data_IF_040800013848
#
_entry.id   IF_040800013848
#
_cell.length_a   1.000
_cell.length_b   1.000
_cell.length_c   1.000
_cell.angle_alpha   90.00
_cell.angle_beta   90.00
_cell.angle_gamma   90.00
#
_symmetry.space_group_name_H-M   'P 1'
#
loop_
_entity.id
_entity.type
_entity.pdbx_description
1 polymer ?
#
# COMPACT_ATOMS: atom_id res chain seq x y z
N UNK A 1 11.90 51.20 16.91
CA UNK A 1 12.94 50.10 16.25
C UNK A 1 12.09 49.02 16.36
N UNK A 2 11.53 48.55 15.43
CA UNK A 2 11.01 47.13 15.39
C UNK A 2 12.12 45.71 15.11
N UNK A 3 12.04 45.23 16.55
CA UNK A 3 13.16 43.65 16.35
C UNK A 3 12.07 42.93 15.63
N UNK A 4 12.42 42.32 14.26
CA UNK A 4 11.69 41.16 13.77
C UNK A 4 12.51 39.84 14.34
N UNK A 5 11.98 39.33 15.20
CA UNK A 5 12.81 38.02 15.91
C UNK A 5 12.53 37.34 14.62
N UNK A 6 13.16 36.15 14.27
CA UNK A 6 13.23 34.89 13.60
C UNK A 6 12.12 33.98 13.48
N UNK A 7 11.35 34.57 12.10
CA UNK A 7 10.44 33.27 11.47
C UNK A 7 10.92 31.59 12.22
N UNK A 8 10.55 31.61 13.38
CA UNK A 8 10.71 30.17 13.27
C UNK A 8 9.55 29.64 12.70
N UNK A 9 10.24 29.13 11.22
CA UNK A 9 8.94 28.87 10.31
C UNK A 9 9.11 27.36 10.40
N UNK A 10 7.89 27.16 10.50
CA UNK A 10 7.19 25.75 11.03
C UNK A 10 7.04 25.13 9.09
N UNK A 11 7.29 25.60 8.20
CA UNK A 11 7.49 25.63 6.95
C UNK A 11 8.23 24.40 6.26
N UNK A 12 9.50 24.31 7.15
CA UNK A 12 10.66 23.49 6.87
C UNK A 12 10.31 21.81 7.46
N UNK A 13 9.41 21.44 8.15
CA UNK A 13 8.95 20.46 9.39
C UNK A 13 7.72 19.17 8.43
N UNK A 14 7.27 19.45 7.66
CA UNK A 14 6.55 19.03 6.89
C UNK A 14 6.99 17.74 5.96
N UNK A 15 7.43 17.35 7.27
CA UNK A 15 7.84 15.97 6.45
C UNK A 15 8.53 15.69 5.11
N UNK A 16 9.31 14.44 4.43
CA UNK A 16 10.09 14.55 3.54
C UNK A 16 8.83 14.69 2.58
N UNK A 17 9.11 15.17 1.44
CA UNK A 17 8.15 14.88 -0.26
C UNK A 17 8.79 13.98 -0.63
N UNK A 18 8.22 13.16 -0.25
CA UNK A 18 8.24 11.50 -0.99
C UNK A 18 7.65 11.97 -2.30
N UNK A 19 8.45 12.54 -3.13
CA UNK A 19 7.69 12.48 -4.34
C UNK A 19 7.74 10.88 -4.99
N UNK A 20 6.38 10.12 -4.92
CA UNK A 20 6.18 9.16 -5.29
C UNK A 20 7.28 9.03 -6.83
N UNK A 21 8.74 8.41 -6.52
CA UNK A 21 8.80 8.11 -7.93
C UNK A 21 7.92 7.09 -8.81
N UNK A 22 7.18 7.22 -9.94
CA UNK A 22 6.77 6.34 -10.71
C UNK A 22 7.72 5.67 -11.28
N UNK A 23 7.29 4.43 -10.43
CA UNK A 23 8.37 2.83 -10.60
C UNK A 23 7.96 2.50 -11.59
N UNK A 24 8.13 2.42 -12.86
CA UNK A 24 7.28 1.44 -13.64
C UNK A 24 7.70 -0.22 -13.60
N UNK A 25 7.12 -1.20 -12.93
CA UNK A 25 6.98 -2.24 -12.96
C UNK A 25 7.15 -3.00 -14.30
N UNK A 26 7.72 -3.70 -14.71
CA UNK A 26 7.91 -4.58 -15.61
C UNK A 26 7.84 -5.91 -15.45
N UNK A 27 7.89 -7.00 -16.36
CA UNK A 27 7.65 -8.64 -16.06
C UNK A 27 9.01 -8.76 -15.80
N UNK A 28 9.98 -8.25 -15.75
CA UNK A 28 11.50 -7.81 -15.11
C UNK A 28 11.87 -7.85 -13.98
N UNK A 29 10.65 -7.11 -13.30
CA UNK A 29 11.21 -6.54 -11.75
C UNK A 29 10.05 -7.55 -11.33
N UNK A 30 8.73 -8.09 -11.64
CA UNK A 30 8.44 -9.57 -10.51
C UNK A 30 9.42 -10.66 -10.90
N UNK A 31 10.24 -10.97 -11.88
CA UNK A 31 11.13 -12.44 -11.98
C UNK A 31 12.17 -11.82 -11.11
N UNK A 32 12.37 -10.98 -10.94
CA UNK A 32 13.97 -10.77 -9.64
C UNK A 32 12.73 -10.09 -8.18
N UNK A 33 12.90 -11.89 -7.67
CA UNK A 33 12.19 -11.37 -6.16
C UNK A 33 12.36 -10.46 -5.15
N UNK A 34 14.05 -10.29 -5.56
CA UNK A 34 14.79 -9.66 -4.57
C UNK A 34 14.25 -8.01 -4.69
N UNK A 35 14.10 -7.67 -6.16
CA UNK A 35 13.34 -6.25 -6.43
C UNK A 35 12.34 -5.80 -6.02
N UNK A 36 11.95 -7.35 -6.24
CA UNK A 36 9.98 -6.63 -6.43
C UNK A 36 9.82 -6.76 -4.71
N UNK A 37 10.64 -7.41 -3.87
CA UNK A 37 10.63 -7.04 -2.21
C UNK A 37 11.29 -6.39 -2.01
N UNK A 38 12.12 -5.85 -2.56
CA UNK A 38 12.86 -4.23 -1.83
C UNK A 38 11.20 -2.78 -2.18
N UNK A 39 11.10 -3.32 -3.51
CA UNK A 39 10.13 -2.48 -3.62
C UNK A 39 8.97 -2.49 -3.31
N UNK A 40 8.13 -3.33 -3.11
CA UNK A 40 7.28 -3.86 -1.50
C UNK A 40 7.71 -3.05 -0.39
N UNK A 41 9.08 -3.09 0.20
CA UNK A 41 9.21 -2.37 1.10
C UNK A 41 9.42 -0.98 1.07
N UNK A 42 9.81 -0.24 -0.08
CA UNK A 42 9.54 1.00 -0.23
C UNK A 42 8.09 1.83 -0.23
N UNK A 43 6.91 1.00 -0.86
CA UNK A 43 5.99 1.07 -0.83
C UNK A 43 5.06 1.03 0.80
N UNK A 44 6.00 0.23 1.74
CA UNK A 44 5.68 0.17 2.94
C UNK A 44 6.59 1.00 3.97
N UNK A 45 6.99 1.68 3.52
CA UNK A 45 7.92 2.77 4.70
C UNK A 45 6.83 4.39 4.01
N UNK A 46 5.95 4.03 2.66
CA UNK A 46 5.42 5.20 2.86
C UNK A 46 3.80 5.72 3.89
N UNK A 47 3.51 4.08 3.76
CA UNK A 47 2.45 4.17 5.41
C UNK A 47 2.90 3.85 6.49
N UNK A 48 3.85 4.18 7.23
CA UNK A 48 4.85 4.10 8.03
C UNK A 48 5.33 5.76 8.19
N UNK A 49 5.38 6.71 6.92
CA UNK A 49 5.71 7.97 6.96
C UNK A 49 4.20 8.60 7.26
N UNK A 50 3.09 7.82 6.61
CA UNK A 50 1.46 8.57 6.74
C UNK A 50 1.30 8.13 8.23
N UNK A 51 1.76 7.37 8.64
CA UNK A 51 1.42 6.64 10.44
C UNK A 51 2.15 7.80 11.01
N UNK A 52 3.45 8.17 11.06
CA UNK A 52 3.85 9.40 11.94
C UNK A 52 3.31 10.89 11.00
N UNK A 53 2.92 11.10 10.50
CA UNK A 53 2.29 11.93 9.91
C UNK A 53 0.71 12.08 10.50
N UNK A 54 0.08 10.99 10.77
CA UNK A 54 -1.30 10.79 11.59
C UNK A 54 -0.25 11.63 13.24
N UNK A 55 0.08 10.19 13.74
CA UNK A 55 0.29 10.44 15.33
C UNK A 55 0.91 12.14 15.69
N UNK A 56 1.59 12.95 14.57
CA UNK A 56 1.83 14.45 14.99
C UNK A 56 0.76 15.15 14.68
N UNK A 57 -0.19 14.89 13.84
CA UNK A 57 -1.58 15.68 13.16
C UNK A 57 -2.53 15.47 14.61
N UNK A 58 -2.23 14.37 15.10
CA UNK A 58 -3.27 14.34 16.38
C UNK A 58 -2.35 14.64 17.27
N UNK A 59 -1.25 15.08 17.99
CA UNK A 59 -0.55 15.59 18.48
C UNK A 59 -0.64 17.13 18.87
N UNK A 60 -0.96 18.03 17.42
CA UNK A 60 -1.40 19.09 17.43
C UNK A 60 -2.67 19.37 17.55
N UNK A 61 -3.66 18.57 16.98
CA UNK A 61 -5.10 18.45 17.15
C UNK A 61 -5.39 18.85 19.27
N UNK A 62 -4.48 18.25 19.67
CA UNK A 62 -4.53 17.67 21.22
C UNK A 62 -4.40 19.05 22.07
N UNK A 63 -2.83 19.22 21.44
CA UNK A 63 -2.37 20.92 22.13
C UNK A 63 -3.65 21.64 21.57
N UNK A 64 -4.09 21.97 20.24
CA UNK A 64 -4.65 23.30 19.98
C UNK A 64 -6.12 22.71 21.02
N UNK A 65 -7.02 21.72 21.51
CA UNK A 65 -8.09 21.37 22.07
C UNK A 65 -7.76 21.60 23.43
N UNK A 66 -6.66 21.82 24.11
CA UNK A 66 -5.99 22.07 25.61
C UNK A 66 -5.72 23.72 25.11
N UNK A 67 -5.73 24.94 24.40
CA UNK A 67 -5.52 26.22 24.40
C UNK A 67 -7.24 26.49 23.72
N UNK A 68 -8.08 25.85 23.28
CA UNK A 68 -9.80 25.97 22.50
C UNK A 68 -10.32 25.07 22.39
N UNK A 69 -11.09 24.46 23.16
CA UNK A 69 -11.96 23.36 23.38
C UNK A 69 -12.92 23.84 22.75
N UNK A 70 -13.61 22.83 21.19
CA UNK A 70 -14.57 23.24 20.64
C UNK A 70 -14.72 23.57 19.14
N UNK A 71 -13.64 23.29 18.46
CA UNK A 71 -13.09 23.59 16.83
C UNK A 71 -13.20 22.32 16.61
N UNK A 72 -14.43 21.49 16.11
CA UNK A 72 -14.18 19.57 15.97
C UNK A 72 -14.26 20.32 14.19
N UNK A 73 -13.93 21.25 13.57
CA UNK A 73 -14.04 20.84 11.93
C UNK A 73 -12.78 20.80 11.22
N UNK A 74 -11.59 21.09 11.73
CA UNK A 74 -10.29 20.70 10.97
C UNK A 74 -9.79 19.46 11.27
N UNK A 75 -10.05 18.80 12.27
CA UNK A 75 -9.50 17.00 12.25
C UNK A 75 -10.40 16.51 11.20
N UNK A 76 -11.36 17.03 10.74
CA UNK A 76 -12.32 15.87 9.98
C UNK A 76 -11.57 16.12 8.17
N UNK A 77 -10.97 17.57 8.31
CA UNK A 77 -10.44 17.29 6.88
C UNK A 77 -8.91 17.07 6.97
N UNK A 78 -8.12 17.21 8.10
CA UNK A 78 -6.78 16.06 8.10
C UNK A 78 -7.07 15.26 7.90
N UNK A 79 -7.88 14.15 8.92
CA UNK A 79 -8.19 12.57 8.51
C UNK A 79 -8.95 12.02 7.14
N UNK A 80 -9.36 13.33 6.86
CA UNK A 80 -10.00 12.92 5.17
C UNK A 80 -8.49 12.67 4.10
N UNK A 81 -7.48 13.68 4.52
CA UNK A 81 -6.94 13.71 3.64
C UNK A 81 -5.58 12.42 3.65
N UNK A 82 -5.43 12.36 5.12
CA UNK A 82 -4.63 11.11 5.38
C UNK A 82 -5.26 9.73 4.69
N UNK A 83 -7.07 9.81 5.28
CA UNK A 83 -7.47 8.75 4.89
C UNK A 83 -7.17 8.46 2.75
N UNK A 84 -7.35 9.33 2.45
CA UNK A 84 -7.48 9.17 0.69
C UNK A 84 -5.63 8.47 0.87
N UNK A 85 -4.94 9.30 1.30
CA UNK A 85 -3.45 8.51 0.91
C UNK A 85 -2.98 7.30 0.97
N UNK A 86 -4.17 6.53 2.49
CA UNK A 86 -4.12 5.10 2.67
C UNK A 86 -4.55 4.43 1.32
N UNK A 87 -5.39 4.70 1.30
CA UNK A 87 -6.49 4.05 0.18
C UNK A 87 -5.46 3.89 -1.08
N UNK A 88 -4.71 4.78 -1.56
CA UNK A 88 -4.29 5.08 -2.77
C UNK A 88 -3.35 4.30 -2.49
N UNK A 89 -2.40 4.11 -1.02
CA UNK A 89 -1.10 3.20 -1.10
C UNK A 89 -1.45 1.99 -1.00
N UNK A 90 -2.49 1.47 -0.46
CA UNK A 90 -3.14 0.80 -0.46
C UNK A 90 -3.42 -0.39 -1.41
N UNK A 91 -4.17 0.24 -2.70
CA UNK A 91 -4.55 0.00 -4.53
C UNK A 91 -3.20 0.20 -5.34
N UNK A 92 -2.35 1.07 -5.14
CA UNK A 92 -1.29 1.02 -5.69
C UNK A 92 -0.09 -0.74 -5.13
N UNK A 93 -0.27 -1.14 -4.19
CA UNK A 93 0.62 -2.51 -3.65
C UNK A 93 0.05 -3.55 -4.15
N UNK A 94 -1.48 -3.80 -4.00
CA UNK A 94 -2.33 -4.79 -4.52
C UNK A 94 -2.20 -4.46 -5.73
N UNK A 95 -1.80 -3.25 -6.47
CA UNK A 95 -1.84 -3.52 -8.31
C UNK A 95 -0.72 -4.23 -8.43
N UNK A 96 0.49 -4.14 -7.79
CA UNK A 96 1.39 -4.43 -8.18
C UNK A 96 1.57 -5.74 -7.94
N UNK A 97 1.07 -6.13 -6.79
CA UNK A 97 1.44 -7.87 -6.52
C UNK A 97 0.19 -8.70 -7.34
N UNK A 98 -0.82 -8.06 -7.92
CA UNK A 98 -1.67 -8.68 -8.72
C UNK A 98 -1.32 -9.13 -10.11
N UNK A 99 -0.67 -7.08 -10.63
CA UNK A 99 0.54 -7.46 -11.53
C UNK A 99 1.42 -8.68 -11.70
N UNK A 100 2.09 -8.78 -10.59
CA UNK A 100 3.21 -9.74 -10.67
C UNK A 100 2.75 -11.26 -10.63
N UNK A 101 1.33 -11.41 -9.85
CA UNK A 101 0.80 -12.98 -10.31
C UNK A 101 0.35 -13.18 -11.31
N UNK A 102 -0.35 -12.17 -12.16
CA UNK A 102 -0.54 -12.33 -13.71
C UNK A 102 0.57 -12.26 -14.00
N UNK A 103 1.28 -12.31 -14.25
CA UNK A 103 2.92 -12.33 -14.81
C UNK A 103 3.09 -13.64 -15.12
N UNK A 104 3.25 -14.48 -13.71
CA UNK A 104 3.55 -15.90 -13.65
C UNK A 104 2.70 -16.81 -13.71
N UNK A 105 1.31 -16.45 -13.87
CA UNK A 105 0.39 -16.70 -14.34
C UNK A 105 0.27 -17.04 -16.10
N UNK A 106 0.14 -16.17 -16.52
CA UNK A 106 0.27 -16.05 -18.15
C UNK A 106 2.02 -17.01 -18.07
N UNK A 107 2.74 -16.77 -17.63
CA UNK A 107 4.40 -17.72 -17.92
C UNK A 107 4.21 -19.14 -17.45
N UNK A 108 3.45 -19.57 -16.66
CA UNK A 108 3.10 -20.78 -16.62
C UNK A 108 2.11 -21.55 -17.64
N UNK A 109 0.82 -20.80 -18.41
CA UNK A 109 0.23 -21.00 -19.09
C UNK A 109 0.64 -21.05 -20.47
N UNK A 110 1.42 -20.79 -20.87
CA UNK A 110 2.41 -20.49 -22.10
C UNK A 110 3.43 -22.29 -21.84
N UNK A 111 4.05 -22.53 -20.83
CA UNK A 111 4.62 -23.46 -20.48
C UNK A 111 3.74 -24.76 -20.72
N UNK A 112 2.43 -24.48 -19.70
CA UNK A 112 1.82 -25.89 -19.98
C UNK A 112 0.70 -26.04 -21.62
N UNK A 113 0.86 -24.85 -22.13
CA UNK A 113 0.83 -25.44 -23.78
C UNK A 113 1.89 -26.13 -24.47
N UNK A 114 3.28 -26.07 -23.93
CA UNK A 114 3.89 -26.76 -24.65
C UNK A 114 4.07 -28.14 -23.64
N UNK A 115 3.99 -27.86 -22.36
CA UNK A 115 3.65 -29.19 -22.05
C UNK A 115 2.49 -30.12 -22.55
N UNK A 116 1.52 -29.80 -22.82
CA UNK A 116 0.56 -30.86 -23.49
C UNK A 116 0.51 -30.79 -25.04
N UNK A 117 1.35 -29.87 -25.43
CA UNK A 117 1.32 -30.51 -27.00
C UNK A 117 2.38 -31.65 -27.47
N UNK A 118 1.33 -32.58 -27.79
CA UNK A 118 2.00 -33.90 -28.53
C UNK A 118 3.47 -33.79 -29.21
N UNK A 119 3.22 -32.76 -30.19
CA UNK A 119 4.27 -32.91 -31.30
C UNK A 119 5.64 -31.60 -30.67
N UNK A 120 6.12 -31.60 -29.54
CA UNK A 120 6.75 -30.74 -28.68
C UNK A 120 7.71 -31.85 -28.77
N UNK A 121 9.31 -31.19 -28.73
CA UNK A 121 10.16 -32.10 -28.52
C UNK A 121 10.47 -32.55 -26.94
N UNK A 122 10.94 -34.18 -26.61
CA UNK A 122 10.82 -34.11 -24.86
C UNK A 122 12.15 -33.09 -24.52
N UNK A 123 13.32 -33.10 -25.16
CA UNK A 123 14.12 -32.20 -24.21
C UNK A 123 13.38 -30.47 -24.09
N UNK A 124 12.32 -30.01 -24.69
CA UNK A 124 11.65 -28.69 -24.78
C UNK A 124 10.45 -29.19 -23.60
N UNK A 125 10.20 -30.02 -23.32
CA UNK A 125 9.14 -30.27 -22.34
C UNK A 125 9.66 -30.65 -21.20
N UNK A 126 10.63 -31.48 -21.05
CA UNK A 126 11.41 -31.19 -20.07
C UNK A 126 11.46 -29.85 -19.26
N UNK A 127 12.59 -29.38 -20.16
CA UNK A 127 12.96 -27.71 -19.28
C UNK A 127 11.57 -26.82 -19.09
N UNK A 128 10.60 -26.98 -19.87
CA UNK A 128 9.04 -26.00 -19.47
C UNK A 128 8.98 -26.56 -18.48
N UNK A 129 8.94 -27.88 -18.01
CA UNK A 129 8.38 -28.75 -16.25
C UNK A 129 9.25 -27.72 -15.24
N UNK A 130 10.68 -28.12 -15.54
CA UNK A 130 11.37 -27.33 -14.50
C UNK A 130 11.29 -25.50 -14.45
N UNK A 131 10.76 -25.17 -15.71
CA UNK A 131 10.35 -23.71 -15.40
C UNK A 131 9.22 -23.69 -14.89
N UNK A 132 8.15 -24.31 -15.30
CA UNK A 132 6.79 -23.89 -14.73
C UNK A 132 6.77 -24.15 -13.40
N UNK A 133 7.40 -25.22 -12.59
CA UNK A 133 7.80 -25.29 -11.35
C UNK A 133 8.63 -23.94 -10.68
N UNK A 134 9.67 -23.73 -10.89
CA UNK A 134 10.25 -22.52 -10.77
C UNK A 134 8.84 -21.25 -10.58
N UNK A 135 8.90 -20.75 -12.12
CA UNK A 135 7.26 -20.02 -11.65
C UNK A 135 6.07 -20.34 -10.64
N UNK A 136 5.83 -21.34 -10.57
CA UNK A 136 4.99 -21.83 -9.51
C UNK A 136 5.34 -21.53 -8.04
N UNK A 137 6.59 -21.55 -7.95
CA UNK A 137 7.17 -21.47 -6.36
C UNK A 137 7.23 -19.85 -6.11
N UNK A 138 8.22 -19.09 -7.44
CA UNK A 138 8.05 -17.72 -7.37
C UNK A 138 6.75 -17.00 -7.28
N UNK A 139 5.04 -17.16 -8.09
CA UNK A 139 3.86 -17.06 -7.83
C UNK A 139 3.07 -17.42 -6.71
N UNK A 140 3.58 -18.12 -6.12
CA UNK A 140 3.49 -18.40 -4.41
C UNK A 140 3.96 -17.78 -3.28
N UNK A 141 5.33 -16.81 -3.45
CA UNK A 141 5.51 -15.91 -2.98
C UNK A 141 4.88 -14.92 -2.78
N UNK A 142 5.00 -14.67 -4.41
CA UNK A 142 4.28 -13.07 -4.43
C UNK A 142 2.92 -13.68 -3.69
N UNK A 143 1.81 -13.98 -4.03
CA UNK A 143 0.75 -14.62 -3.65
C UNK A 143 0.61 -14.50 -1.77
N UNK A 144 1.50 -14.82 -1.49
CA UNK A 144 1.86 -14.59 0.43
C UNK A 144 1.67 -13.44 0.56
N UNK A 145 2.24 -12.41 -0.19
CA UNK A 145 2.19 -10.75 0.13
C UNK A 145 0.87 -9.95 -0.16
N UNK A 146 0.28 -11.14 -0.13
CA UNK A 146 -1.59 -10.22 -0.65
C UNK A 146 -1.99 -10.44 1.17
N UNK A 147 -1.07 -11.56 1.91
CA UNK A 147 -1.45 -12.40 2.77
C UNK A 147 -0.95 -10.89 3.78
N UNK A 148 0.35 -10.49 3.49
CA UNK A 148 0.97 -9.32 4.07
C UNK A 148 0.15 -8.14 4.10
N UNK A 149 -0.40 -7.71 3.12
CA UNK A 149 -0.96 -6.61 2.64
C UNK A 149 -2.26 -6.75 3.58
N UNK A 150 -2.97 -7.53 3.56
CA UNK A 150 -4.05 -7.55 4.51
C UNK A 150 -3.86 -7.34 5.89
N UNK A 151 -2.05 -7.76 6.27
CA UNK A 151 -2.33 -7.89 8.06
C UNK A 151 -1.81 -5.75 7.74
N UNK A 152 -0.90 -5.44 6.84
CA UNK A 152 -0.78 -3.85 7.05
C UNK A 152 -2.19 -3.32 7.07
N UNK A 153 -2.95 -3.83 6.13
CA UNK A 153 -4.46 -2.63 6.16
C UNK A 153 -5.14 -2.70 7.38
N UNK A 154 -5.10 -4.07 7.88
CA UNK A 154 -6.05 -3.75 8.82
C UNK A 154 -5.28 -2.99 10.12
N UNK A 155 -3.94 -3.07 10.21
CA UNK A 155 -3.33 -2.33 11.39
C UNK A 155 -2.99 -0.96 10.99
N UNK A 156 -2.98 -0.65 10.05
CA UNK A 156 -3.09 0.85 9.95
C UNK A 156 -4.24 1.30 9.89
N UNK A 157 -5.13 0.61 9.48
CA UNK A 157 -6.53 1.07 9.73
C UNK A 157 -7.28 1.10 11.43
N UNK A 158 -6.72 0.23 11.96
CA UNK A 158 -6.64 0.13 13.57
C UNK A 158 -6.32 1.63 14.13
N UNK A 159 -5.07 1.75 13.62
CA UNK A 159 -4.56 3.23 14.11
C UNK A 159 -4.68 4.54 13.49
N UNK A 160 -5.39 4.32 12.17
CA UNK A 160 -6.40 5.29 11.72
C UNK A 160 -7.44 5.70 12.33
N UNK A 161 -8.33 4.50 12.83
CA UNK A 161 -9.47 4.86 13.73
C UNK A 161 -9.66 5.21 14.86
N UNK A 162 -8.42 4.76 15.63
CA UNK A 162 -8.30 5.26 17.14
C UNK A 162 -7.93 6.66 17.21
N UNK A 163 -7.36 7.42 16.05
CA UNK A 163 -7.27 8.79 16.10
C UNK A 163 -8.31 9.63 15.19
N UNK A 164 -8.78 8.87 14.07
CA UNK A 164 -9.93 9.79 13.81
C UNK A 164 -11.56 8.83 13.74
N UNK A 165 -11.84 9.21 14.97
CA UNK A 165 -12.89 8.38 15.98
C UNK A 165 -14.31 8.28 15.12
N UNK A 166 -14.46 10.05 14.92
CA UNK A 166 -15.65 10.44 14.08
C UNK A 166 -15.33 10.35 12.43
N UNK A 167 -14.32 10.41 12.18
CA UNK A 167 -14.26 10.31 10.48
C UNK A 167 -15.21 9.03 9.75
N UNK A 168 -15.87 9.23 9.05
CA UNK A 168 -16.25 8.33 8.19
C UNK A 168 -15.98 8.93 6.90
N UNK A 169 -15.86 7.90 5.67
CA UNK A 169 -15.09 8.14 4.49
C UNK A 169 -16.43 9.21 3.88
N UNK A 170 -16.07 10.08 3.08
CA UNK A 170 -17.45 10.51 2.24
C UNK A 170 -18.18 9.76 1.03
N UNK A 171 -19.46 9.73 0.74
CA UNK A 171 -20.30 8.99 0.11
C UNK A 171 -20.05 9.49 -1.01
N UNK A 172 -19.05 10.18 -1.66
CA UNK A 172 -18.43 10.17 -3.21
C UNK A 172 -17.65 9.17 -3.07
N UNK A 173 -16.64 8.99 -2.53
CA UNK A 173 -16.07 8.35 -2.97
C UNK A 173 -16.32 6.41 -2.64
N UNK A 174 -16.78 5.64 -3.46
CA UNK A 174 -17.27 4.78 -3.21
C UNK A 174 -16.18 3.92 -3.06
N UNK A 175 -15.20 4.02 -3.99
CA UNK A 175 -14.34 2.51 -3.57
C UNK A 175 -13.19 2.41 -2.29
N UNK A 176 -13.20 3.88 -1.94
CA UNK A 176 -12.63 4.31 -0.18
C UNK A 176 -13.87 3.37 0.71
N UNK A 177 -15.10 3.79 0.23
CA UNK A 177 -16.09 3.16 0.88
C UNK A 177 -16.22 1.69 1.48
N UNK A 178 -16.01 0.93 0.18
CA UNK A 178 -16.14 -0.33 0.26
C UNK A 178 -15.09 -1.11 0.78
N UNK A 179 -13.38 -0.62 0.83
CA UNK A 179 -12.33 -0.83 1.04
C UNK A 179 -12.73 -0.84 2.94
N UNK A 180 -13.27 0.74 3.12
CA UNK A 180 -13.43 1.00 5.12
C UNK A 180 -14.50 -0.34 5.54
N UNK A 181 -15.69 -0.53 4.54
CA UNK A 181 -16.74 -1.61 4.91
C UNK A 181 -15.90 -3.18 5.32
N UNK A 182 -15.36 -3.58 4.04
CA UNK A 182 -14.72 -4.56 3.96
C UNK A 182 -13.43 -5.09 5.54
N UNK A 183 -12.65 -4.15 5.51
CA UNK A 183 -11.94 -4.40 6.69
C UNK A 183 -12.80 -3.82 8.12
N UNK A 184 -13.89 -4.00 7.86
CA UNK A 184 -14.64 -3.73 9.49
C UNK A 184 -14.93 -5.10 9.41
N UNK A 185 -15.45 -5.91 8.94
CA UNK A 185 -15.65 -7.18 9.23
C UNK A 185 -14.78 -8.32 9.67
N UNK A 186 -13.73 -8.19 9.00
CA UNK A 186 -12.17 -8.60 9.98
C UNK A 186 -12.35 -8.84 10.99
N UNK A 187 -12.71 -7.87 12.00
CA UNK A 187 -12.59 -8.05 13.17
C UNK A 187 -14.02 -8.55 14.06
N UNK A 188 -14.77 -9.49 13.40
CA UNK A 188 -15.65 -10.26 13.77
C UNK A 188 -15.55 -11.78 13.89
N UNK A 189 -14.14 -12.11 12.70
CA UNK A 189 -14.14 -13.69 13.33
C UNK A 189 -12.78 -13.67 13.70
#
# INVERSE_FOLDING_TARGET
MSSKGPQLGSIAVQGPTLTPQIVHVSKNTCADLSLFKDLLKEYRMLDDAITMRLNRANAAIRDQERERPGKGTVQDQACAKIWQELVANWKRRSQLIEFCENVFEDSMNVKQQVIQNQDSDPGSVRKARAEQYTDQVKRKQIHNELTVEMIIRKRSLEAFRSRCKYFTPPVTDTEARKIWDENQNVSMT
#
